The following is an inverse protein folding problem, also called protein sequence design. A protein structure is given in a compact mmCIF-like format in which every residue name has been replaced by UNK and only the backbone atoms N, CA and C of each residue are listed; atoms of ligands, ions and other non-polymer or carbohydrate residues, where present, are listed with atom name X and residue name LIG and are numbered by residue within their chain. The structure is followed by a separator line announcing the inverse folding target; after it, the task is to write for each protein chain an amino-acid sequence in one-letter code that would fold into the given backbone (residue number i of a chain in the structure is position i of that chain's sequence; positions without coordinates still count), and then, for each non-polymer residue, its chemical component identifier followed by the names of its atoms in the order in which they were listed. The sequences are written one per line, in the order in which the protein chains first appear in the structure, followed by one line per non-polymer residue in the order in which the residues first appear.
data_IF_052691666568
#
_entry.id   IF_052691666568
#
_cell.length_a   1.000
_cell.length_b   1.000
_cell.length_c   1.000
_cell.angle_alpha   90.00
_cell.angle_beta   90.00
_cell.angle_gamma   90.00
#
_symmetry.space_group_name_H-M   'P 1'
#
loop_
_entity.id
_entity.type
_entity.pdbx_description
1 polymer ?
#
# COMPACT_ATOMS: atom_id res chain seq x y z
N UNK A 1 7.26 12.83 59.42
CA UNK A 1 6.93 11.49 58.83
C UNK A 1 6.12 12.20 56.98
N UNK A 2 6.80 11.89 56.17
CA UNK A 2 7.23 12.30 54.79
C UNK A 2 5.85 12.01 53.76
N UNK A 3 5.55 12.82 53.04
CA UNK A 3 4.63 12.78 52.65
C UNK A 3 5.19 13.66 51.13
N UNK A 4 6.37 12.86 50.27
CA UNK A 4 6.49 13.06 48.87
C UNK A 4 5.12 12.38 48.22
N UNK A 5 5.11 13.23 47.24
CA UNK A 5 3.99 12.42 45.80
C UNK A 5 4.10 14.08 44.88
N UNK A 6 5.23 13.62 43.97
CA UNK A 6 5.46 14.83 42.80
C UNK A 6 4.21 14.96 41.86
N UNK A 7 3.58 16.25 41.36
CA UNK A 7 2.85 16.20 40.60
C UNK A 7 4.11 16.46 39.60
N UNK A 8 4.40 15.42 38.59
CA UNK A 8 4.96 14.73 37.43
C UNK A 8 3.63 13.87 36.41
N UNK A 9 2.93 15.17 35.85
CA UNK A 9 2.38 15.07 34.57
C UNK A 9 2.68 15.78 33.59
N UNK A 10 3.71 15.48 32.77
CA UNK A 10 3.76 14.59 31.40
C UNK A 10 2.32 14.36 30.38
N UNK A 11 2.85 16.13 29.82
CA UNK A 11 2.81 15.86 28.39
C UNK A 11 1.25 15.26 27.80
N UNK A 12 1.08 16.18 27.29
CA UNK A 12 -0.02 16.19 26.21
C UNK A 12 -0.75 17.31 25.08
N UNK A 13 0.27 18.02 25.08
CA UNK A 13 0.01 18.97 24.18
C UNK A 13 0.36 17.93 22.31
N UNK A 14 -0.53 16.56 22.64
CA UNK A 14 -1.29 16.28 21.37
C UNK A 14 -2.28 16.91 20.62
N UNK A 15 -2.19 18.49 20.24
CA UNK A 15 -2.86 19.31 19.53
C UNK A 15 -3.34 18.61 18.13
N UNK A 16 -4.47 18.08 18.28
CA UNK A 16 -5.46 17.87 16.68
C UNK A 16 -4.40 17.49 15.22
N UNK A 17 -4.71 16.14 14.58
CA UNK A 17 -4.41 15.77 13.93
C UNK A 17 -4.68 14.42 14.08
N UNK A 18 -5.84 13.60 14.66
CA UNK A 18 -5.81 12.44 14.78
C UNK A 18 -7.32 12.02 13.89
N UNK A 19 -7.71 12.71 13.35
CA UNK A 19 -8.60 12.50 12.27
C UNK A 19 -8.94 12.62 10.75
N UNK A 20 -7.71 12.88 10.33
CA UNK A 20 -7.23 12.82 8.89
C UNK A 20 -6.54 11.51 8.59
N UNK A 21 -6.78 10.53 9.07
CA UNK A 21 -5.16 9.83 9.46
C UNK A 21 -6.09 8.33 8.68
N UNK A 22 -7.17 7.98 7.91
CA UNK A 22 -7.26 6.91 7.45
C UNK A 22 -7.87 6.85 6.00
N UNK A 23 -8.13 7.88 5.08
CA UNK A 23 -7.92 7.81 3.57
C UNK A 23 -7.45 7.02 3.13
N UNK A 24 -8.00 6.14 2.06
CA UNK A 24 -6.39 4.57 1.22
C UNK A 24 -5.90 5.36 0.22
N UNK A 25 -4.67 5.49 0.69
CA UNK A 25 -3.68 6.23 -0.37
C UNK A 25 -2.71 5.14 -0.18
N UNK A 26 -2.34 4.90 -1.37
CA UNK A 26 -1.86 3.94 -2.32
C UNK A 26 -0.40 4.71 -2.43
N UNK A 27 0.06 5.79 -2.73
CA UNK A 27 1.27 6.57 -2.56
C UNK A 27 1.87 6.12 -1.44
N UNK A 28 1.81 6.28 0.09
CA UNK A 28 2.67 5.95 0.86
C UNK A 28 2.93 4.65 1.16
N UNK A 29 2.21 3.52 0.50
CA UNK A 29 3.04 2.20 0.36
C UNK A 29 3.96 2.46 -0.78
N UNK A 30 3.91 2.67 -1.85
CA UNK A 30 4.67 2.86 -2.94
C UNK A 30 6.02 3.22 -2.37
N UNK A 31 6.03 4.81 -1.91
CA UNK A 31 7.31 5.61 -1.42
C UNK A 31 8.12 4.74 0.00
N UNK A 32 7.57 4.26 0.89
CA UNK A 32 7.89 3.52 1.49
C UNK A 32 8.49 2.51 1.10
N UNK A 33 7.96 1.43 -0.15
CA UNK A 33 8.59 0.82 -1.18
C UNK A 33 9.81 1.09 -1.21
N UNK A 34 9.44 1.86 -1.98
CA UNK A 34 10.72 2.57 -2.80
C UNK A 34 12.17 2.92 -2.09
N UNK A 35 11.74 3.61 -0.51
CA UNK A 35 12.76 4.02 0.38
C UNK A 35 13.41 2.85 0.76
N UNK A 36 12.99 1.56 1.43
CA UNK A 36 13.01 0.51 1.62
C UNK A 36 13.70 -0.35 1.10
N UNK A 37 13.39 -0.69 -0.02
CA UNK A 37 14.13 -0.86 -1.14
C UNK A 37 15.40 -0.55 -1.37
N UNK A 38 15.43 1.04 -0.98
CA UNK A 38 16.72 1.90 -1.98
C UNK A 38 16.69 2.03 -3.59
N UNK A 39 15.05 1.65 -3.91
CA UNK A 39 15.20 1.88 -5.30
C UNK A 39 14.88 3.31 -6.00
N UNK A 40 15.73 3.87 -7.06
CA UNK A 40 15.96 5.11 -7.74
C UNK A 40 14.66 5.35 -8.29
N UNK A 41 13.50 5.19 -8.56
CA UNK A 41 12.33 5.04 -8.77
C UNK A 41 11.48 4.08 -9.34
N UNK A 42 9.73 4.49 -9.33
CA UNK A 42 9.11 3.45 -9.78
C UNK A 42 9.28 2.27 -10.70
N UNK A 43 10.14 2.87 -11.95
CA UNK A 43 10.03 1.83 -13.10
C UNK A 43 11.28 0.66 -12.44
N UNK A 44 11.70 1.06 -11.73
CA UNK A 44 12.77 0.05 -10.52
C UNK A 44 11.69 -1.07 -9.75
N UNK A 45 10.88 -0.19 -8.84
CA UNK A 45 10.18 -0.80 -8.69
C UNK A 45 9.05 -2.05 -8.98
N UNK A 46 8.38 -1.41 -10.22
CA UNK A 46 7.75 -2.30 -10.86
C UNK A 46 8.40 -3.35 -11.54
N UNK A 47 9.83 -3.24 -11.75
CA UNK A 47 10.65 -4.66 -12.55
C UNK A 47 11.25 -5.63 -10.95
N UNK A 48 11.08 -4.93 -9.74
CA UNK A 48 11.13 -5.62 -8.62
C UNK A 48 9.91 -6.58 -8.25
N UNK A 49 8.53 -5.93 -8.27
CA UNK A 49 7.46 -6.43 -8.08
C UNK A 49 6.92 -7.29 -9.33
N UNK A 50 7.10 -7.73 -10.55
CA UNK A 50 7.07 -7.89 -11.81
C UNK A 50 5.71 -7.60 -12.04
N UNK A 51 5.79 -6.61 -12.51
CA UNK A 51 4.65 -5.39 -12.48
C UNK A 51 4.78 -4.10 -14.00
N UNK A 52 3.90 -4.49 -15.16
CA UNK A 52 4.87 -3.60 -15.83
C UNK A 52 4.65 -2.15 -15.56
N UNK A 53 5.38 -1.16 -15.47
CA UNK A 53 5.50 0.76 -15.36
C UNK A 53 4.18 1.25 -15.05
N UNK A 54 3.09 0.53 -15.86
CA UNK A 54 1.81 1.49 -16.45
C UNK A 54 0.65 0.98 -14.84
N UNK A 55 1.00 -0.12 -14.46
CA UNK A 55 0.42 -0.55 -13.67
C UNK A 55 0.71 0.68 -11.96
N UNK A 56 1.96 0.10 -11.96
CA UNK A 56 2.38 1.45 -10.56
C UNK A 56 1.77 2.79 -11.14
N UNK A 57 2.14 3.19 -12.25
CA UNK A 57 1.82 5.00 -12.92
C UNK A 57 -0.40 4.83 -12.38
N UNK A 58 -0.99 3.72 -12.85
CA UNK A 58 -2.35 3.75 -12.58
C UNK A 58 -2.74 3.39 -11.08
N UNK A 59 -1.47 3.35 -10.12
CA UNK A 59 -1.69 2.67 -8.30
C UNK A 59 -1.78 4.48 -8.01
N UNK A 60 -0.28 5.25 -8.65
CA UNK A 60 -0.07 6.12 -8.04
C UNK A 60 -1.08 7.12 -8.25
N UNK A 61 -2.27 7.36 -9.51
CA UNK A 61 -2.90 8.22 -9.73
C UNK A 61 -4.28 7.61 -9.53
N UNK A 62 -4.39 6.53 -8.70
CA UNK A 62 -5.79 5.88 -7.80
C UNK A 62 -6.79 5.44 -9.14
N UNK A 63 -6.08 5.34 -10.58
CA UNK A 63 -6.85 4.48 -11.69
C UNK A 63 -7.17 3.06 -11.44
N UNK A 64 -6.28 2.53 -10.60
CA UNK A 64 -6.06 0.83 -10.41
C UNK A 64 -5.94 0.77 -8.77
N UNK A 65 -6.83 -0.12 -8.49
CA UNK A 65 -6.53 -0.54 -7.06
C UNK A 65 -5.84 -1.80 -6.74
N UNK A 66 -4.82 -1.90 -5.41
CA UNK A 66 -4.21 -2.84 -5.38
C UNK A 66 -4.71 -3.90 -5.16
N UNK A 67 -4.87 -5.05 -5.82
CA UNK A 67 -5.13 -6.74 -5.34
C UNK A 67 -4.62 -7.34 -4.89
N UNK A 68 -4.87 -8.51 -4.40
CA UNK A 68 -4.83 -9.55 -3.35
C UNK A 68 -3.04 -9.92 -4.00
N UNK A 69 -2.79 -10.19 -4.86
CA UNK A 69 -1.64 -10.67 -5.91
C UNK A 69 -1.05 -9.92 -5.66
N UNK A 70 -0.80 -8.98 -6.56
CA UNK A 70 -0.09 -7.23 -6.33
C UNK A 70 0.53 -7.08 -4.82
N UNK A 71 -0.52 -7.51 -3.94
CA UNK A 71 -0.02 -7.35 -2.06
C UNK A 71 1.04 -8.18 -1.65
N UNK A 72 0.71 -9.33 -2.41
CA UNK A 72 1.33 -10.69 -2.19
C UNK A 72 2.67 -10.65 -2.49
N UNK A 73 3.10 -10.14 -3.77
CA UNK A 73 4.06 -9.96 -4.33
C UNK A 73 4.98 -8.58 -3.48
N UNK A 74 4.01 -7.75 -2.87
CA UNK A 74 4.80 -6.48 -2.30
C UNK A 74 5.39 -6.77 -0.96
N UNK A 75 4.43 -8.05 -0.09
CA UNK A 75 4.92 -8.81 1.15
C UNK A 75 6.80 -9.66 0.60
N UNK A 76 6.17 -10.36 -0.61
CA UNK A 76 7.75 -10.75 -0.85
C UNK A 76 8.71 -10.42 -1.03
N UNK A 77 8.74 -9.25 -1.84
CA UNK A 77 10.28 -8.76 -2.10
C UNK A 77 10.41 -7.70 -1.04
N UNK A 78 9.55 -6.91 -0.01
CA UNK A 78 9.70 -6.07 1.38
C UNK A 78 9.94 -6.46 2.57
N UNK A 79 9.02 -8.02 2.95
CA UNK A 79 9.27 -8.58 4.18
C UNK A 79 8.25 -8.16 4.88
N UNK A 80 7.62 -7.25 4.09
CA UNK A 80 6.54 -6.64 5.34
C UNK A 80 5.81 -7.40 5.26
N UNK A 81 5.27 -7.62 6.18
CA UNK A 81 3.49 -8.18 6.54
C UNK A 81 2.25 -7.63 6.04
N UNK A 82 1.54 -8.74 5.37
CA UNK A 82 0.43 -8.00 4.91
C UNK A 82 -0.31 -7.00 5.83
N UNK A 83 -0.61 -7.41 6.88
CA UNK A 83 -1.23 -6.51 7.50
C UNK A 83 -0.53 -5.31 7.66
N UNK A 84 0.47 -5.25 8.16
CA UNK A 84 1.57 -3.82 8.03
C UNK A 84 1.15 -2.93 6.74
N UNK A 85 1.62 -3.97 5.16
CA UNK A 85 1.15 -3.28 4.48
C UNK A 85 -0.21 -2.08 3.86
N UNK A 86 -0.95 -2.87 4.49
CA UNK A 86 -2.87 -2.03 4.98
C UNK A 86 -2.88 -1.47 5.29
N UNK A 87 -2.05 -1.24 7.03
CA UNK A 87 -1.88 0.29 7.61
C UNK A 87 -1.31 1.02 7.25
N UNK A 88 -0.21 0.66 6.45
CA UNK A 88 0.45 1.79 5.44
C UNK A 88 -0.15 2.30 4.12
N UNK A 89 -1.45 1.58 3.65
CA UNK A 89 -2.08 2.24 2.54
C UNK A 89 -3.17 2.78 3.09
N UNK A 90 -3.12 2.54 4.29
CA UNK A 90 -4.71 2.77 5.12
C UNK A 90 -6.44 1.92 4.77
N UNK A 91 -5.52 1.29 4.43
CA UNK A 91 -7.04 0.07 3.69
C UNK A 91 -7.82 -0.42 4.74
N UNK A 92 -9.18 0.01 5.10
CA UNK A 92 -9.22 -0.41 6.17
C UNK A 92 -10.75 -1.31 5.25
N UNK A 93 -10.55 -1.93 4.10
CA UNK A 93 -11.27 -2.70 3.60
C UNK A 93 -11.14 -4.02 3.99
N UNK A 94 -12.28 -4.79 4.89
CA UNK A 94 -12.22 -6.25 4.91
C UNK A 94 -11.88 -7.38 4.13
N UNK A 95 -12.00 -6.66 2.90
CA UNK A 95 -12.06 -7.61 1.79
C UNK A 95 -12.05 -7.11 0.46
N UNK A 96 -10.64 -8.35 -0.01
CA UNK A 96 -10.26 -7.89 -0.99
C UNK A 96 -10.75 -7.75 -2.04
N UNK A 97 -10.88 -6.61 -3.20
CA UNK A 97 -11.32 -6.72 -4.27
C UNK A 97 -10.60 -7.40 -5.11
N UNK A 98 -10.64 -8.43 -6.28
CA UNK A 98 -10.07 -9.18 -7.19
C UNK A 98 -10.41 -8.53 -8.58
N UNK A 99 -9.77 -6.98 -8.77
CA UNK A 99 -9.60 -6.34 -10.14
C UNK A 99 -9.25 -7.39 -10.97
N UNK A 100 -9.71 -8.03 -11.59
CA UNK A 100 -9.39 -8.80 -13.10
C UNK A 100 -9.32 -7.44 -13.75
N UNK A 101 -8.00 -6.72 -14.18
CA UNK A 101 -8.13 -5.74 -15.40
C UNK A 101 -8.36 -6.55 -16.74
N UNK A 102 -9.10 -6.31 -17.38
CA UNK A 102 -9.90 -6.73 -19.12
C UNK A 102 -9.29 -6.79 -19.65
N UNK A 103 -8.34 -7.22 -20.09
CA UNK A 103 -7.09 -6.83 -21.32
C UNK A 103 -6.69 -7.66 -21.70
N UNK A 104 -7.20 -9.66 -21.19
CA UNK A 104 -6.59 -10.72 -21.22
C UNK A 104 -8.08 -11.93 -21.79
N UNK A 105 -9.03 -11.30 -22.56
CA UNK A 105 -9.93 -12.15 -22.96
C UNK A 105 -8.43 -11.58 -24.54
N UNK A 106 -7.98 -13.05 -24.90
CA UNK A 106 -7.29 -13.21 -25.98
C UNK A 106 -9.02 -13.21 -27.07
N UNK A 107 -9.08 -12.70 -28.08
CA UNK A 107 -9.60 -12.33 -28.65
C UNK A 107 -10.13 -13.75 -29.42
N UNK A 108 -11.00 -14.66 -28.86
CA UNK A 108 -10.89 -15.95 -29.44
C UNK A 108 -11.19 -16.20 -31.09
N UNK A 109 -10.06 -16.36 -31.63
CA UNK A 109 -10.39 -16.70 -33.24
C UNK A 109 -10.62 -17.76 -33.31
N UNK A 110 -11.78 -18.33 -33.31
CA UNK A 110 -12.66 -19.18 -32.93
C UNK A 110 -13.74 -18.82 -34.02
N UNK A 111 -13.11 -19.13 -35.29
CA UNK A 111 -14.06 -19.24 -36.36
C UNK A 111 -13.28 -20.14 -37.51
N UNK A 112 -13.24 -21.50 -37.07
CA UNK A 112 -13.54 -22.64 -38.27
C UNK A 112 -15.06 -22.38 -39.03
N UNK A 113 -14.06 -22.66 -40.19
CA UNK A 113 -14.96 -23.71 -41.26
C UNK A 113 -14.91 -23.02 -43.06
#
# INVERSE_FOLDING_TARGET
MTTFTNNAGIGANATANDDALLDYDPNRLLDHLVDRLHLKNDAALARMLDVAPPVISKIRHFRLAIGASLLIRMHEVSDISIGNLRILMGDRRGKFRVAFSQNDVPGASLRAA
#
